data_IF_173859125699
#
_entry.id   IF_173859125699
#
_cell.length_a   1.000
_cell.length_b   1.000
_cell.length_c   1.000
_cell.angle_alpha   90.00
_cell.angle_beta   90.00
_cell.angle_gamma   90.00
#
_symmetry.space_group_name_H-M   'P 1'
#
loop_
_entity.id
_entity.type
_entity.pdbx_description
1 polymer ?
#
# COMPACT_ATOMS: atom_id res chain seq x y z
N UNK A 1 19.32 1.37 0.85
CA UNK A 1 19.13 0.38 1.86
C UNK A 1 18.49 -0.57 1.16
N UNK A 2 17.41 -0.29 0.30
CA UNK A 2 16.81 -1.32 -0.33
C UNK A 2 17.99 -1.99 -1.27
N UNK A 3 18.99 -1.27 -2.13
CA UNK A 3 18.96 -1.87 -3.37
C UNK A 3 19.96 -2.87 -2.81
N UNK A 4 20.92 -2.86 -1.79
CA UNK A 4 21.65 -3.94 -1.64
C UNK A 4 21.55 -5.37 -1.50
N UNK A 5 20.40 -5.09 -0.49
CA UNK A 5 19.19 -6.54 -0.37
C UNK A 5 18.87 -6.84 -1.62
N UNK A 6 18.38 -6.33 -2.40
CA UNK A 6 17.97 -6.70 -3.83
C UNK A 6 18.88 -7.45 -4.71
N UNK A 7 19.84 -6.34 -4.54
CA UNK A 7 20.90 -6.87 -5.32
C UNK A 7 21.31 -8.19 -4.65
N UNK A 8 21.96 -8.45 -3.48
CA UNK A 8 22.38 -9.92 -2.88
C UNK A 8 21.46 -10.59 -3.10
N UNK A 9 19.87 -10.73 -2.98
CA UNK A 9 18.76 -11.62 -3.86
C UNK A 9 18.76 -12.05 -4.74
N UNK A 10 19.36 -10.67 -6.19
CA UNK A 10 19.55 -11.14 -7.22
C UNK A 10 20.68 -12.38 -7.41
N UNK A 11 21.78 -11.92 -6.67
CA UNK A 11 22.83 -12.80 -6.90
C UNK A 11 22.50 -14.35 -6.37
N UNK A 12 21.87 -14.13 -5.71
CA UNK A 12 21.54 -15.24 -4.93
C UNK A 12 20.30 -16.71 -5.94
N UNK A 13 19.47 -15.62 -6.48
CA UNK A 13 18.68 -16.60 -7.54
C UNK A 13 18.97 -16.54 -8.88
N UNK A 14 19.73 -15.90 -9.30
CA UNK A 14 20.21 -15.05 -10.76
C UNK A 14 19.34 -14.36 -11.46
N UNK A 15 19.94 -13.34 -12.15
CA UNK A 15 19.32 -12.54 -12.98
C UNK A 15 17.94 -13.19 -13.36
N UNK A 16 17.60 -13.94 -14.19
CA UNK A 16 16.28 -14.59 -14.96
C UNK A 16 15.52 -15.17 -14.15
N UNK A 17 15.43 -15.77 -13.00
CA UNK A 17 14.85 -16.12 -12.28
C UNK A 17 14.39 -14.49 -11.07
N UNK A 18 15.40 -13.87 -10.89
CA UNK A 18 14.76 -12.63 -10.13
C UNK A 18 13.99 -11.87 -11.29
N UNK A 19 14.08 -11.39 -12.21
CA UNK A 19 13.41 -10.71 -13.33
C UNK A 19 12.09 -11.45 -13.58
N UNK A 20 11.97 -12.82 -13.67
CA UNK A 20 10.77 -13.40 -13.79
C UNK A 20 9.90 -13.15 -12.12
N UNK A 21 10.29 -13.07 -11.13
CA UNK A 21 9.47 -13.11 -9.65
C UNK A 21 8.89 -12.02 -9.60
N UNK A 22 10.00 -11.15 -10.19
CA UNK A 22 9.65 -8.82 -9.91
C UNK A 22 8.56 -9.04 -11.22
N UNK A 23 8.97 -9.69 -12.28
CA UNK A 23 7.47 -9.21 -13.19
C UNK A 23 6.52 -10.17 -12.62
N UNK A 24 5.91 -11.44 -12.05
CA UNK A 24 5.48 -11.92 -11.71
C UNK A 24 4.63 -10.88 -10.31
N UNK A 25 5.72 -10.61 -9.64
CA UNK A 25 5.16 -10.12 -8.33
C UNK A 25 4.26 -8.67 -8.56
N UNK A 26 4.74 -7.71 -9.54
CA UNK A 26 4.40 -6.27 -10.12
C UNK A 26 2.91 -6.73 -10.55
N UNK A 27 2.93 -7.17 -11.62
CA UNK A 27 1.65 -7.56 -12.25
C UNK A 27 0.59 -8.55 -11.16
N UNK A 28 0.71 -9.25 -10.57
CA UNK A 28 -0.15 -9.85 -9.42
C UNK A 28 -0.43 -8.56 -8.26
N UNK A 29 0.57 -7.71 -7.96
CA UNK A 29 0.17 -6.20 -7.71
C UNK A 29 -0.82 -5.59 -8.11
N UNK A 30 -0.75 -4.97 -9.28
CA UNK A 30 -1.00 -4.51 -10.14
C UNK A 30 -2.82 -4.84 -10.62
N UNK A 31 -3.26 -6.35 -10.52
CA UNK A 31 -4.28 -6.94 -10.90
C UNK A 31 -5.57 -7.05 -9.45
N UNK A 32 -4.23 -6.85 -8.52
CA UNK A 32 -4.69 -6.84 -7.31
C UNK A 32 -5.78 -5.75 -6.95
N UNK A 33 -4.98 -4.47 -7.32
CA UNK A 33 -5.00 -3.28 -6.92
C UNK A 33 -6.61 -2.63 -7.62
N UNK A 34 -6.57 -3.45 -9.03
CA UNK A 34 -7.46 -3.36 -9.84
C UNK A 34 -8.66 -3.64 -9.07
N UNK A 35 -8.89 -5.31 -8.66
CA UNK A 35 -9.99 -5.99 -8.06
C UNK A 35 -10.12 -5.14 -7.14
N UNK A 36 -9.29 -4.25 -6.06
CA UNK A 36 -10.14 -3.74 -4.70
C UNK A 36 -10.50 -2.41 -5.70
N UNK A 37 -9.87 -1.37 -6.88
CA UNK A 37 -10.75 -0.26 -7.33
C UNK A 37 -12.08 -0.89 -7.53
N UNK A 38 -12.16 -1.54 -8.16
CA UNK A 38 -13.49 -2.29 -9.25
C UNK A 38 -14.37 -2.64 -8.16
N UNK A 39 -14.24 -3.62 -6.63
CA UNK A 39 -15.10 -3.52 -5.78
C UNK A 39 -15.39 -2.32 -5.46
N UNK A 40 -14.59 -1.22 -4.89
CA UNK A 40 -14.85 0.31 -3.85
C UNK A 40 -15.77 0.76 -4.99
N UNK A 41 -15.28 1.06 -6.40
CA UNK A 41 -16.33 1.51 -6.99
C UNK A 41 -18.18 1.01 -7.30
N UNK A 42 -18.13 -0.03 -7.04
CA UNK A 42 -19.13 -1.15 -6.97
C UNK A 42 -19.34 -1.71 -8.31
N UNK A 43 -18.14 -1.55 -9.18
CA UNK A 43 -17.97 -1.98 -10.46
C UNK A 43 -18.27 -4.00 -10.13
N UNK A 44 -18.22 -4.40 -11.22
CA UNK A 44 -18.44 -6.20 -11.17
C UNK A 44 -17.03 -6.44 -10.68
N UNK A 45 -16.54 -7.81 -9.90
CA UNK A 45 -15.53 -8.22 -9.67
C UNK A 45 -15.34 -9.30 -10.77
N UNK A 46 -14.10 -9.63 -11.65
CA UNK A 46 -14.20 -10.62 -12.31
C UNK A 46 -12.84 -11.16 -11.84
N UNK A 47 -12.74 -11.97 -11.58
CA UNK A 47 -11.70 -13.04 -11.24
C UNK A 47 -10.64 -14.10 -12.58
N UNK A 48 -11.23 -14.20 -13.70
CA UNK A 48 -10.88 -14.42 -14.92
C UNK A 48 -10.02 -15.67 -14.81
N UNK A 49 -10.83 -16.93 -13.99
CA UNK A 49 -10.38 -17.98 -13.42
C UNK A 49 -9.11 -18.73 -12.56
N UNK A 50 -8.77 -16.93 -11.87
CA UNK A 50 -7.71 -16.97 -11.19
C UNK A 50 -8.33 -17.31 -10.04
N UNK A 51 -8.13 -18.34 -9.51
CA UNK A 51 -8.42 -18.69 -7.95
C UNK A 51 -7.96 -18.27 -6.76
N UNK A 52 -6.54 -18.40 -7.32
CA UNK A 52 -5.63 -17.11 -6.45
C UNK A 52 -5.79 -16.03 -5.66
N UNK A 53 -6.08 -15.08 -6.58
CA UNK A 53 -6.64 -13.62 -6.25
C UNK A 53 -7.93 -13.70 -5.93
N UNK A 54 -9.13 -14.81 -5.88
CA UNK A 54 -10.50 -14.88 -5.41
C UNK A 54 -9.78 -15.18 -3.64
N UNK A 55 -9.06 -16.08 -3.50
CA UNK A 55 -8.35 -16.12 -2.02
C UNK A 55 -7.74 -15.13 -1.21
N UNK A 56 -6.87 -14.32 -2.23
CA UNK A 56 -6.42 -13.09 -1.62
C UNK A 56 -7.20 -12.06 -1.51
N UNK A 57 -8.65 -11.69 -2.09
CA UNK A 57 -9.46 -11.05 -2.00
C UNK A 57 -10.14 -10.46 -1.18
N UNK A 58 -11.00 -12.22 -0.77
CA UNK A 58 -11.89 -12.22 0.06
C UNK A 58 -12.21 -11.47 1.08
N UNK A 59 -11.00 -12.25 1.58
CA UNK A 59 -10.26 -11.49 3.46
C UNK A 59 -10.53 -9.74 3.04
N UNK A 60 -9.81 -9.26 2.21
CA UNK A 60 -9.84 -7.82 2.06
C UNK A 60 -11.18 -7.23 2.11
N UNK A 61 -11.86 -7.85 0.80
CA UNK A 61 -12.76 -7.60 0.68
C UNK A 61 -14.36 -7.65 2.19
N UNK A 62 -14.08 -8.82 2.80
CA UNK A 62 -14.33 -9.29 4.19
C UNK A 62 -13.94 -7.92 5.36
N UNK A 63 -13.04 -7.66 5.56
CA UNK A 63 -12.55 -6.92 6.34
C UNK A 63 -13.09 -5.15 6.17
N UNK A 64 -12.76 -4.80 5.14
CA UNK A 64 -13.97 -3.70 4.46
C UNK A 64 -15.21 -3.69 4.67
N UNK A 65 -15.88 -4.48 4.65
CA UNK A 65 -17.31 -4.84 4.47
C UNK A 65 -17.62 -4.32 5.97
N UNK A 66 -16.69 -4.75 6.89
CA UNK A 66 -17.17 -5.11 8.07
C UNK A 66 -16.71 -3.88 9.03
N UNK A 67 -15.48 -3.44 8.79
CA UNK A 67 -15.28 -2.06 9.22
C UNK A 67 -14.49 -0.63 8.62
N UNK A 68 -15.19 -0.75 7.38
CA UNK A 68 -15.24 0.48 6.12
C UNK A 68 -16.74 1.23 6.58
N UNK A 69 -16.51 2.40 6.80
CA UNK A 69 -18.40 3.24 6.91
C UNK A 69 -18.29 4.27 5.85
N UNK A 70 -16.79 4.52 5.39
CA UNK A 70 -17.23 6.15 4.74
C UNK A 70 -15.79 6.01 3.75
N UNK A 71 -15.94 5.82 2.37
CA UNK A 71 -14.98 6.82 1.16
C UNK A 71 -15.05 7.78 1.16
N UNK A 72 -13.79 8.35 0.66
CA UNK A 72 -13.32 9.88 0.42
C UNK A 72 -13.16 9.96 -0.40
N UNK A 73 -11.96 8.68 -1.14
CA UNK A 73 -10.97 8.80 -2.27
C UNK A 73 -10.62 7.61 -3.19
N UNK A 74 -10.50 7.11 -3.97
CA UNK A 74 -10.30 5.84 -4.25
C UNK A 74 -9.04 5.91 -5.86
N UNK A 75 -7.89 5.04 -5.15
CA UNK A 75 -7.01 5.56 -6.85
C UNK A 75 -6.25 7.38 -7.10
N UNK A 76 -6.56 7.94 -5.73
CA UNK A 76 -6.32 9.45 -5.85
C UNK A 76 -5.01 10.27 -6.09
N UNK A 77 -5.08 10.70 -7.41
CA UNK A 77 -4.16 11.84 -7.15
C UNK A 77 -3.85 12.83 -6.33
N UNK A 78 -2.08 12.74 -5.53
CA UNK A 78 -2.14 13.97 -4.19
C UNK A 78 -1.18 14.22 -4.52
N UNK A 79 -0.53 15.46 -3.85
CA UNK A 79 0.55 16.00 -4.13
C UNK A 79 0.51 16.84 -3.12
N UNK A 80 1.76 17.28 -2.19
CA UNK A 80 2.38 18.17 -1.12
C UNK A 80 3.20 19.46 -1.75
N UNK A 81 3.27 20.87 -1.57
CA UNK A 81 3.60 21.56 -1.87
C UNK A 81 4.94 22.19 -0.54
N UNK A 82 4.82 21.30 0.91
CA UNK A 82 5.35 21.21 1.84
C UNK A 82 6.63 20.56 1.65
N UNK A 83 5.63 19.18 1.01
CA UNK A 83 6.71 17.85 0.97
C UNK A 83 7.54 17.54 -0.71
N UNK A 84 7.14 18.69 -1.35
CA UNK A 84 7.27 18.64 -2.39
C UNK A 84 7.24 17.04 -3.19
N UNK A 85 5.91 16.24 -2.61
CA UNK A 85 5.76 14.90 -3.09
C UNK A 85 4.66 14.96 -4.17
N UNK A 86 4.80 14.08 -5.02
CA UNK A 86 3.29 13.60 -5.72
C UNK A 86 3.39 12.06 -5.88
N UNK A 87 2.04 11.66 -6.00
CA UNK A 87 1.67 10.50 -6.25
C UNK A 87 0.54 9.64 -5.76
N UNK A 88 -0.52 8.67 -6.08
CA UNK A 88 -1.47 8.05 -6.11
C UNK A 88 -1.82 6.72 -4.64
N UNK A 89 -2.76 7.27 -4.06
CA UNK A 89 -3.02 6.75 -2.54
C UNK A 89 -4.47 6.02 -3.19
N UNK A 90 -4.60 4.88 -2.77
CA UNK A 90 -4.98 3.79 -3.01
C UNK A 90 -6.36 3.75 -2.87
N UNK A 91 -6.42 4.12 -1.18
CA UNK A 91 -7.66 4.50 -0.63
C UNK A 91 -7.52 5.10 0.69
N UNK A 92 -8.42 6.28 0.69
CA UNK A 92 -9.09 6.90 1.36
C UNK A 92 -10.30 7.07 2.09
N UNK A 93 -10.50 6.72 3.37
CA UNK A 93 -11.55 5.70 3.99
C UNK A 93 -11.63 6.31 5.69
N UNK A 94 -12.65 5.93 5.74
CA UNK A 94 -12.73 5.86 7.25
C UNK A 94 -13.14 4.69 7.43
N UNK A 95 -11.88 3.75 8.35
CA UNK A 95 -12.19 2.58 8.76
C UNK A 95 -12.14 2.88 10.58
N UNK A 96 -13.02 1.78 11.12
CA UNK A 96 -13.21 1.90 12.53
C UNK A 96 -13.74 3.14 13.05
N UNK A 97 -14.44 4.05 12.11
CA UNK A 97 -14.99 5.43 12.56
C UNK A 97 -14.09 6.41 12.55
N UNK A 98 -12.72 5.90 12.34
CA UNK A 98 -11.40 7.21 11.74
C UNK A 98 -11.10 7.55 10.78
N UNK A 99 -10.76 9.21 10.29
CA UNK A 99 -10.07 8.63 8.66
C UNK A 99 -8.64 8.36 8.54
N UNK A 100 -8.36 7.50 7.12
CA UNK A 100 -7.44 6.46 7.22
C UNK A 100 -6.65 6.38 6.17
N UNK A 101 -5.66 6.47 5.97
CA UNK A 101 -4.97 6.15 4.59
C UNK A 101 -4.72 4.51 4.49
N UNK A 102 -5.32 4.27 3.37
CA UNK A 102 -5.42 2.64 3.05
C UNK A 102 -3.95 2.00 1.76
N UNK A 103 -2.99 1.48 1.97
CA UNK A 103 -2.33 0.74 0.95
C UNK A 103 -2.64 -0.72 1.15
N UNK A 104 -3.06 -0.95 0.07
CA UNK A 104 -2.91 -2.52 0.00
C UNK A 104 -1.93 -2.83 -0.80
N UNK A 105 -1.37 -4.20 -0.48
CA UNK A 105 0.18 -4.78 -0.82
C UNK A 105 -0.64 -6.34 -1.01
N UNK A 106 0.46 -6.76 -1.92
CA UNK A 106 0.73 -8.34 -2.27
C UNK A 106 1.64 -8.78 -1.75
N UNK A 107 1.65 -10.12 -0.99
CA UNK A 107 2.97 -10.96 -0.96
C UNK A 107 2.80 -12.55 -1.02
N UNK A 108 3.71 -13.13 -1.55
CA UNK A 108 3.90 -14.16 -1.24
C UNK A 108 3.82 -15.04 0.23
N UNK A 109 4.30 -13.96 1.07
CA UNK A 109 4.86 -15.13 2.30
C UNK A 109 4.77 -13.46 3.28
N UNK A 110 3.73 -14.23 4.68
CA UNK A 110 3.26 -13.31 5.53
C UNK A 110 4.42 -12.01 5.78
N UNK A 111 4.14 -10.90 5.92
CA UNK A 111 5.36 -10.07 6.71
C UNK A 111 5.41 -9.59 8.00
N UNK A 112 6.62 -9.83 8.61
CA UNK A 112 7.02 -8.86 9.75
C UNK A 112 6.95 -7.13 9.69
N UNK A 113 6.16 -6.67 10.59
CA UNK A 113 6.11 -5.28 10.66
C UNK A 113 7.13 -4.72 10.41
N UNK A 114 8.66 -4.94 10.87
CA UNK A 114 9.78 -4.57 10.92
C UNK A 114 10.74 -4.39 9.74
N UNK A 115 9.41 -5.09 8.95
CA UNK A 115 10.40 -5.15 6.88
C UNK A 115 9.42 -4.50 6.33
N UNK A 116 8.61 -4.00 6.80
CA UNK A 116 7.45 -3.07 6.00
C UNK A 116 6.97 -1.29 6.68
N UNK A 117 8.10 -0.98 7.11
CA UNK A 117 8.84 0.72 7.79
C UNK A 117 8.18 1.36 6.25
N UNK A 118 8.43 1.31 5.70
CA UNK A 118 8.65 2.12 4.51
C UNK A 118 7.23 2.38 3.76
N UNK A 119 6.41 1.03 4.06
CA UNK A 119 4.57 1.37 3.62
C UNK A 119 4.22 2.34 4.30
N UNK A 120 4.68 2.33 6.04
CA UNK A 120 4.45 3.77 6.49
C UNK A 120 4.65 4.71 6.34
N UNK A 121 5.83 4.56 5.83
CA UNK A 121 6.56 6.40 5.24
C UNK A 121 5.47 6.99 4.33
N UNK A 122 5.56 6.48 3.43
CA UNK A 122 4.47 6.49 2.07
C UNK A 122 3.36 6.84 2.61
N UNK A 123 1.87 5.94 3.16
CA UNK A 123 0.93 6.00 3.82
C UNK A 123 1.52 7.34 4.78
N UNK A 124 2.31 7.79 5.26
CA UNK A 124 2.37 9.16 6.01
C UNK A 124 2.12 10.23 5.25
N UNK A 125 3.30 9.96 4.08
CA UNK A 125 2.94 11.11 3.19
C UNK A 125 1.87 11.43 2.35
N UNK A 126 0.82 10.64 2.25
CA UNK A 126 -0.17 10.63 1.83
C UNK A 126 -1.10 10.60 2.62
N UNK A 127 -1.05 10.94 3.90
CA UNK A 127 -2.15 11.46 4.92
C UNK A 127 -1.55 13.09 4.98
N UNK A 128 0.10 13.37 4.91
CA UNK A 128 -0.29 14.70 5.00
C UNK A 128 -0.55 15.41 3.61
N UNK A 129 -0.44 15.07 2.37
CA UNK A 129 -1.50 15.23 1.19
C UNK A 129 -2.82 15.58 1.09
N UNK A 130 -3.02 15.06 1.72
CA UNK A 130 -4.95 14.95 2.25
C UNK A 130 -4.97 15.81 3.15
N UNK A 131 -4.44 15.98 4.10
CA UNK A 131 -4.71 17.16 5.40
C UNK A 131 -4.35 18.75 4.37
N UNK A 132 -3.24 18.19 3.28
CA UNK A 132 -2.98 19.66 2.60
C UNK A 132 -4.06 20.06 2.00
N UNK A 133 -4.28 19.22 1.02
CA UNK A 133 -5.24 19.36 0.10
C UNK A 133 -6.69 19.39 0.22
N UNK A 134 -6.86 18.55 1.21
CA UNK A 134 -8.65 18.67 1.37
C UNK A 134 -9.25 19.07 3.22
N UNK A 135 -8.38 19.36 3.41
CA UNK A 135 -8.25 19.92 5.39
C UNK A 135 -8.89 18.49 5.83
N UNK A 136 -8.89 17.34 5.70
CA UNK A 136 -9.17 15.92 6.08
C UNK A 136 -7.64 15.40 6.72
N UNK A 137 -7.75 15.88 8.43
CA UNK A 137 -6.67 14.70 9.21
C UNK A 137 -6.93 13.64 9.28
N UNK A 138 -6.11 12.60 8.61
CA UNK A 138 -5.57 10.94 8.43
C UNK A 138 -5.14 10.81 9.89
N UNK A 139 -5.25 11.00 11.36
CA UNK A 139 -4.49 10.23 12.35
C UNK A 139 -3.49 9.23 12.13
N UNK A 140 -3.95 7.86 11.29
CA UNK A 140 -3.67 6.96 11.25
C UNK A 140 -3.54 6.37 9.66
N UNK A 141 -2.74 5.52 9.44
CA UNK A 141 -2.62 4.38 8.55
C UNK A 141 -2.43 3.20 8.53
N UNK A 142 -3.37 2.79 7.22
CA UNK A 142 -3.53 1.55 7.48
C UNK A 142 -2.82 0.42 6.40
N UNK A 143 -1.66 -0.39 6.45
CA UNK A 143 -1.42 -1.61 5.44
C UNK A 143 -1.96 -2.26 5.43
N UNK A 144 -3.05 -2.90 4.23
CA UNK A 144 -3.62 -4.23 4.05
C UNK A 144 -2.75 -4.86 3.02
N UNK A 145 -2.35 -6.28 3.44
CA UNK A 145 -1.41 -6.98 3.09
C UNK A 145 -2.34 -8.38 2.55
N UNK A 146 -2.33 -8.67 1.61
CA UNK A 146 -3.48 -10.52 1.11
C UNK A 146 -1.86 -10.89 0.70
N UNK A 147 -2.20 -11.88 1.63
CA UNK A 147 -0.76 -13.29 1.29
C UNK A 147 -1.80 -14.19 0.89
N UNK A 148 -0.32 -14.80 -0.09
CA UNK A 148 -0.55 -15.99 -1.33
C UNK A 148 -0.70 -16.68 -0.60
N UNK A 149 0.31 -17.23 0.82
CA UNK A 149 0.16 -18.14 1.55
C UNK A 149 -1.44 -18.66 2.75
N UNK A 150 -2.02 -18.77 1.92
CA UNK A 150 -3.58 -19.37 3.10
C UNK A 150 -3.02 -19.54 4.56
N UNK A 151 -2.12 -19.91 5.21
CA UNK A 151 -1.69 -20.14 6.58
C UNK A 151 -2.88 -18.24 7.07
N UNK A 152 -2.01 -17.76 6.88
CA UNK A 152 -2.41 -16.14 6.82
C UNK A 152 -2.49 -15.04 5.80
N UNK A 153 -3.33 -15.30 4.98
CA UNK A 153 -4.10 -14.84 3.67
C UNK A 153 -4.69 -13.25 3.70
N UNK A 154 -4.54 -12.98 5.33
CA UNK A 154 -4.93 -11.58 5.26
C UNK A 154 -3.74 -11.18 6.45
N UNK A 155 -2.83 -9.72 6.50
CA UNK A 155 -2.33 -9.06 7.65
C UNK A 155 -2.64 -7.64 7.60
N UNK A 156 -3.29 -6.91 8.46
CA UNK A 156 -3.45 -5.57 8.61
C UNK A 156 -2.37 -4.68 9.62
N UNK A 157 -1.95 -3.76 9.23
CA UNK A 157 -1.18 -3.55 9.85
C UNK A 157 -1.46 -1.73 10.32
N UNK A 158 -2.16 -1.50 11.73
CA UNK A 158 -2.15 0.26 11.65
C UNK A 158 -1.24 1.09 12.49
N UNK A 159 -0.40 1.94 11.69
CA UNK A 159 0.21 3.04 12.77
C UNK A 159 -0.13 4.52 12.68
N UNK A 160 0.18 5.19 13.94
CA UNK A 160 -0.18 6.63 13.88
C UNK A 160 0.68 7.22 13.29
N UNK A 161 0.23 8.17 12.54
CA UNK A 161 0.95 8.99 11.24
C UNK A 161 2.14 9.52 11.74
N UNK A 162 1.89 10.50 13.61
CA UNK A 162 3.13 10.69 13.90
C UNK A 162 4.36 9.87 14.87
N UNK A 163 4.15 8.60 14.30
CA UNK A 163 5.38 8.14 14.32
C UNK A 163 6.34 8.20 13.41
N UNK A 164 5.74 7.93 12.08
CA UNK A 164 6.88 7.84 10.88
C UNK A 164 6.78 9.74 10.29
N UNK A 165 6.33 10.48 10.60
CA UNK A 165 6.30 12.06 10.02
C UNK A 165 7.99 12.08 10.31
N UNK A 166 8.49 11.97 11.37
CA UNK A 166 9.87 12.85 11.11
C UNK A 166 10.60 12.14 11.00
N UNK A 167 10.53 10.74 10.49
CA UNK A 167 11.71 9.68 9.58
C UNK A 167 11.23 9.81 8.03
N UNK A 168 10.17 10.50 7.69
CA UNK A 168 9.52 10.55 6.50
C UNK A 168 10.38 12.16 6.02
N UNK A 169 10.77 13.15 6.98
CA UNK A 169 11.12 14.51 6.73
C UNK A 169 12.29 14.28 6.69
N UNK A 170 12.73 13.56 7.21
CA UNK A 170 14.60 12.87 7.31
C UNK A 170 15.07 12.72 6.40
N UNK A 171 13.88 12.03 5.94
CA UNK A 171 13.97 11.04 4.70
C UNK A 171 14.70 11.41 3.40
N UNK A 172 13.54 12.39 2.94
CA UNK A 172 13.28 13.26 2.03
C UNK A 172 14.71 14.10 2.31
N UNK A 173 14.90 14.62 3.16
CA UNK A 173 16.23 15.20 3.15
C UNK A 173 17.63 14.75 2.98
N UNK A 174 17.53 13.88 3.20
CA UNK A 174 18.49 12.60 3.09
C UNK A 174 18.52 12.11 1.37
N UNK A 175 17.05 12.83 0.57
CA UNK A 175 17.20 12.48 -0.83
C UNK A 175 16.47 13.34 -1.80
N UNK A 176 16.99 14.54 -1.57
CA UNK A 176 16.37 15.52 -1.99
C UNK A 176 16.21 15.88 -4.00
N UNK A 177 16.50 14.56 -4.49
CA UNK A 177 16.97 14.15 -5.82
C UNK A 177 14.97 13.53 -6.06
N UNK A 178 14.61 13.14 -5.22
CA UNK A 178 12.90 12.52 -5.98
C UNK A 178 12.16 13.14 -6.08
N UNK A 179 12.49 14.42 -6.18
CA UNK A 179 10.95 16.03 -6.60
C UNK A 179 11.51 16.61 -7.59
N UNK A 180 12.19 16.18 -8.65
CA UNK A 180 12.48 16.84 -10.18
C UNK A 180 11.70 15.63 -11.07
N UNK A 181 10.10 15.98 -11.41
CA UNK A 181 10.45 15.41 -12.72
C UNK A 181 9.19 16.96 -13.25
#
# INVERSE_FOLDING_TARGET
MNADKIRAWREKVGEEQANKVSAASSGRGTRFHKLCEDYLLGNKVEFKDAVQFRYMFNPVKQYLEQYMDKIYGIESALYSDQLKLAGRCDLICRLHGLPCIVDFKTSTKPKREEWISNYFLQCTAYAQMVAERYNLLCKWVCVIIAVEDQSEPLQVFYRPVKHYYKQLVQFLDENPHTTNN
#
